data_IF_760160544889
#
_entry.id   IF_760160544889
#
_cell.length_a   1.000
_cell.length_b   1.000
_cell.length_c   1.000
_cell.angle_alpha   90.00
_cell.angle_beta   90.00
_cell.angle_gamma   90.00
#
_symmetry.space_group_name_H-M   'P 1'
#
loop_
_entity.id
_entity.type
_entity.pdbx_description
1 polymer ?
#
# COMPACT_ATOMS: atom_id res chain seq x y z
N UNK A 1 23.33 -29.20 3.11
CA UNK A 1 22.75 -29.87 2.00
C UNK A 1 21.49 -29.92 2.50
N UNK A 2 20.31 -29.47 2.16
CA UNK A 2 19.98 -29.22 1.20
C UNK A 2 20.06 -27.24 1.24
N UNK A 3 20.58 -26.91 0.13
CA UNK A 3 20.47 -25.45 -0.06
C UNK A 3 19.57 -25.20 -1.29
N UNK A 4 18.45 -24.01 -1.44
CA UNK A 4 17.99 -23.88 -2.68
C UNK A 4 18.22 -22.36 -2.96
N UNK A 5 19.19 -21.76 -3.90
CA UNK A 5 19.11 -20.23 -4.47
C UNK A 5 19.28 -20.64 -6.37
N UNK A 6 18.53 -19.04 -6.40
CA UNK A 6 18.62 -19.23 -8.04
C UNK A 6 17.79 -19.88 -8.69
N UNK A 7 16.79 -19.19 -9.31
CA UNK A 7 15.78 -19.75 -10.24
C UNK A 7 16.04 -18.73 -11.82
N UNK A 8 16.40 -19.07 -12.86
CA UNK A 8 16.46 -18.22 -14.07
C UNK A 8 15.47 -19.14 -14.79
N UNK A 9 15.12 -18.14 -15.42
CA UNK A 9 14.21 -18.06 -16.80
C UNK A 9 15.43 -17.52 -17.97
N UNK A 10 15.73 -18.39 -19.10
CA UNK A 10 16.09 -17.90 -20.81
C UNK A 10 17.32 -17.73 -20.51
N UNK A 11 18.14 -18.41 -19.57
CA UNK A 11 20.08 -18.08 -19.46
C UNK A 11 20.75 -16.85 -19.71
N UNK A 12 20.17 -15.36 -19.34
CA UNK A 12 20.71 -14.26 -19.00
C UNK A 12 20.92 -13.94 -17.93
N UNK A 13 21.45 -13.82 -17.14
CA UNK A 13 21.41 -13.58 -15.49
C UNK A 13 21.66 -11.57 -15.72
N UNK A 14 19.77 -11.11 -15.53
CA UNK A 14 19.44 -9.84 -15.05
C UNK A 14 19.45 -9.54 -13.51
N UNK A 15 20.58 -9.25 -12.96
CA UNK A 15 20.38 -8.64 -11.62
C UNK A 15 19.77 -7.97 -11.44
N UNK A 16 18.84 -7.86 -10.50
CA UNK A 16 17.48 -6.84 -10.19
C UNK A 16 18.19 -6.53 -8.92
N UNK A 17 18.53 -5.44 -8.16
CA UNK A 17 18.41 -4.71 -6.85
C UNK A 17 18.77 -3.63 -7.38
N UNK A 18 17.57 -2.36 -7.11
CA UNK A 18 17.84 -1.14 -6.39
C UNK A 18 17.31 -1.19 -5.21
N UNK A 19 18.03 -0.35 -4.41
CA UNK A 19 17.18 -0.52 -3.34
C UNK A 19 17.29 1.15 -2.48
N UNK A 20 16.84 1.85 -1.84
CA UNK A 20 16.92 3.18 -1.57
C UNK A 20 16.45 3.61 -0.14
N UNK A 21 16.98 2.94 1.02
CA UNK A 21 16.48 3.03 2.48
C UNK A 21 15.20 2.45 2.89
N UNK A 22 15.19 2.55 4.17
CA UNK A 22 14.30 1.10 4.85
C UNK A 22 13.24 2.15 5.03
N UNK A 23 11.71 1.59 4.59
CA UNK A 23 10.44 1.71 4.88
C UNK A 23 10.31 1.27 6.52
N UNK A 24 10.69 2.51 7.42
CA UNK A 24 10.37 2.39 8.58
C UNK A 24 9.24 2.84 9.12
N UNK A 25 8.21 1.85 10.04
CA UNK A 25 6.88 1.87 10.18
C UNK A 25 7.42 1.34 11.83
N UNK A 26 7.92 2.04 12.55
CA UNK A 26 8.15 1.43 13.86
C UNK A 26 6.58 1.09 14.79
N UNK A 27 6.34 -0.11 15.21
CA UNK A 27 4.92 -0.29 16.05
C UNK A 27 3.45 0.40 15.23
N UNK A 28 3.76 0.27 13.72
CA UNK A 28 2.68 -0.12 12.88
C UNK A 28 2.59 -0.82 12.47
N UNK A 29 1.06 -1.46 11.71
CA UNK A 29 0.56 -2.33 11.03
C UNK A 29 0.45 -2.03 9.48
N UNK A 30 1.37 -3.31 9.20
CA UNK A 30 1.45 -3.63 7.63
C UNK A 30 0.10 -4.98 6.90
N UNK A 31 -0.98 -4.67 6.31
CA UNK A 31 -1.59 -5.75 5.58
C UNK A 31 -1.91 -5.90 4.80
N UNK A 32 -1.71 -6.81 4.21
CA UNK A 32 -1.85 -7.74 2.69
C UNK A 32 -2.94 -8.69 2.60
N UNK A 33 -4.10 -8.04 2.18
CA UNK A 33 -5.03 -9.54 2.00
C UNK A 33 -6.24 -9.62 0.85
N UNK A 34 -6.06 -10.89 0.34
CA UNK A 34 -7.03 -11.32 -0.78
C UNK A 34 -6.36 -10.31 -1.95
N UNK A 35 -4.90 -10.39 -2.14
CA UNK A 35 -4.40 -9.27 -3.50
C UNK A 35 -4.01 -10.52 -4.42
N UNK A 36 -3.92 -10.54 -5.34
CA UNK A 36 -3.54 -11.30 -6.72
C UNK A 36 -2.45 -10.99 -7.31
N UNK A 37 -1.30 -10.93 -7.04
CA UNK A 37 -0.08 -11.11 -8.31
C UNK A 37 0.24 -12.59 -9.41
N UNK A 38 0.62 -11.67 -10.56
CA UNK A 38 0.47 -12.56 -11.40
C UNK A 38 2.13 -13.33 -11.02
N UNK A 39 2.96 -12.91 -10.82
CA UNK A 39 4.43 -12.96 -10.35
C UNK A 39 4.73 -13.43 -9.21
N UNK A 40 5.36 -14.81 -9.17
CA UNK A 40 5.78 -15.36 -8.14
C UNK A 40 6.45 -14.34 -6.83
N UNK A 41 6.78 -13.28 -7.13
CA UNK A 41 6.66 -12.26 -6.22
C UNK A 41 5.74 -11.24 -6.07
N UNK A 42 5.28 -10.76 -4.95
CA UNK A 42 4.17 -9.93 -4.88
C UNK A 42 5.28 -8.42 -4.31
N UNK A 43 5.85 -8.70 -3.93
CA UNK A 43 7.10 -7.20 -3.30
C UNK A 43 8.58 -7.61 -3.94
N UNK A 44 8.73 -6.36 -4.50
CA UNK A 44 9.98 -6.65 -5.46
C UNK A 44 11.26 -5.99 -4.24
N UNK A 45 11.62 -5.61 -3.12
CA UNK A 45 12.65 -5.71 -1.96
C UNK A 45 12.30 -4.89 -0.72
N UNK A 46 13.08 -5.57 -0.04
CA UNK A 46 13.66 -5.06 1.47
C UNK A 46 12.68 -4.17 2.52
N UNK A 47 11.78 -5.15 2.88
CA UNK A 47 10.58 -4.63 3.94
C UNK A 47 11.20 -3.99 5.30
N UNK A 48 12.35 -3.20 5.16
CA UNK A 48 12.63 -2.94 6.73
C UNK A 48 11.84 -2.82 7.48
N UNK A 49 10.78 -3.73 7.81
CA UNK A 49 10.11 -2.97 8.94
C UNK A 49 11.43 -3.06 10.14
N UNK A 50 11.65 -2.08 11.05
CA UNK A 50 12.19 -2.06 12.30
C UNK A 50 11.20 -2.96 13.28
N UNK A 51 12.32 -3.53 13.55
CA UNK A 51 12.01 -4.99 15.04
C UNK A 51 10.74 -4.98 15.56
N UNK A 52 10.07 -3.68 15.09
CA UNK A 52 8.27 -3.69 16.06
C UNK A 52 7.49 -3.61 15.38
N UNK A 53 7.30 -4.02 13.79
CA UNK A 53 6.58 -3.34 13.04
C UNK A 53 5.66 -4.98 12.25
N UNK A 54 4.43 -4.91 13.13
CA UNK A 54 3.95 -5.96 12.38
C UNK A 54 3.01 -6.17 11.09
N UNK A 55 4.01 -7.42 10.06
CA UNK A 55 3.17 -7.74 9.00
C UNK A 55 2.53 -9.08 8.78
N UNK A 56 0.73 -8.14 8.76
CA UNK A 56 -0.23 -9.37 8.95
C UNK A 56 -0.47 -9.73 7.38
N UNK A 57 -0.94 -11.31 7.01
CA UNK A 57 -0.94 -11.31 6.08
C UNK A 57 -2.32 -12.11 5.42
N UNK A 58 -3.11 -12.23 4.83
CA UNK A 58 -3.96 -13.60 4.37
C UNK A 58 -4.78 -13.67 2.81
N UNK A 59 -4.86 -14.90 2.26
CA UNK A 59 -5.08 -15.19 1.38
C UNK A 59 -4.62 -14.66 0.01
N UNK A 60 -3.36 -14.15 0.12
CA UNK A 60 -2.35 -13.61 -0.79
C UNK A 60 -2.15 -14.34 -1.97
N UNK A 61 -2.21 -14.39 -3.48
CA UNK A 61 -2.05 -15.51 -4.53
C UNK A 61 -1.19 -14.65 -5.20
N UNK A 62 -0.11 -15.46 -5.20
CA UNK A 62 1.42 -15.62 -6.31
C UNK A 62 1.94 -16.74 -6.72
N UNK A 63 2.05 -16.02 -8.25
CA UNK A 63 2.86 -17.01 -9.41
C UNK A 63 1.38 -18.13 -9.52
N UNK A 64 0.50 -17.47 -9.46
CA UNK A 64 -1.09 -18.77 -9.41
C UNK A 64 -1.00 -19.35 -8.32
N UNK A 65 -0.62 -19.48 -7.01
CA UNK A 65 -0.47 -19.91 -5.91
C UNK A 65 -0.84 -19.16 -4.68
N UNK A 66 -2.10 -19.91 -4.30
CA UNK A 66 -2.44 -19.07 -2.52
C UNK A 66 -1.42 -19.35 -1.94
N UNK A 67 -0.45 -18.16 -0.89
CA UNK A 67 0.20 -18.42 0.05
C UNK A 67 -0.18 -18.05 1.73
N UNK A 68 0.08 -19.51 1.88
CA UNK A 68 -0.22 -19.99 3.19
C UNK A 68 0.56 -20.03 4.65
N UNK A 69 1.57 -19.68 4.32
CA UNK A 69 3.25 -19.90 5.18
C UNK A 69 3.59 -18.97 5.30
N UNK A 70 4.28 -18.61 6.41
CA UNK A 70 5.31 -17.12 6.47
C UNK A 70 6.57 -18.08 5.44
N UNK A 71 6.97 -18.91 5.47
CA UNK A 71 7.98 -19.23 4.50
C UNK A 71 7.52 -18.84 2.72
N UNK A 72 7.02 -19.39 2.46
CA UNK A 72 5.75 -19.09 1.43
C UNK A 72 6.11 -17.05 1.13
N UNK A 73 5.50 -16.47 1.99
CA UNK A 73 5.66 -14.77 1.69
C UNK A 73 7.09 -14.75 2.10
N UNK A 74 7.56 -14.91 2.49
CA UNK A 74 9.15 -14.35 2.76
C UNK A 74 9.76 -14.69 1.66
N UNK A 75 9.27 -15.69 0.52
CA UNK A 75 9.89 -16.02 -1.05
C UNK A 75 8.97 -15.08 -1.86
N UNK A 76 7.99 -14.71 -1.29
CA UNK A 76 6.86 -13.54 -2.58
C UNK A 76 7.62 -12.44 -2.35
N UNK A 77 8.44 -11.88 -1.29
CA UNK A 77 9.26 -10.84 -1.27
C UNK A 77 9.29 -10.32 0.44
N UNK A 78 8.36 -10.70 1.34
CA UNK A 78 8.34 -10.01 2.96
C UNK A 78 9.41 -10.61 3.61
N UNK A 79 10.21 -11.28 3.12
CA UNK A 79 11.73 -11.91 4.24
C UNK A 79 11.93 -11.04 4.68
N UNK A 80 12.26 -9.27 4.56
CA UNK A 80 13.03 -8.43 5.19
C UNK A 80 12.41 -8.06 6.88
N UNK A 81 10.58 -8.75 6.95
CA UNK A 81 9.60 -8.55 7.55
C UNK A 81 10.23 -8.87 8.74
N UNK A 82 10.03 -7.93 10.36
CA UNK A 82 10.36 -8.94 11.62
C UNK A 82 9.70 -9.90 12.41
N UNK A 83 8.65 -10.11 12.05
CA UNK A 83 7.83 -11.42 12.03
C UNK A 83 6.63 -10.75 10.67
N UNK A 84 6.09 -12.00 10.86
CA UNK A 84 4.96 -12.34 9.22
C UNK A 84 3.86 -13.58 9.99
N UNK A 85 2.85 -12.47 10.07
CA UNK A 85 1.96 -13.15 11.26
C UNK A 85 0.49 -13.54 10.05
N UNK A 86 0.50 -14.79 9.59
CA UNK A 86 0.08 -15.24 8.48
C UNK A 86 -1.61 -15.91 8.75
N UNK A 87 -2.69 -15.09 8.72
CA UNK A 87 -3.74 -15.46 9.03
C UNK A 87 -4.51 -16.66 7.67
N UNK A 88 -4.84 -17.52 8.25
CA UNK A 88 -5.53 -18.46 6.64
C UNK A 88 -6.61 -18.27 5.91
N UNK A 89 -6.95 -18.80 4.96
CA UNK A 89 -8.15 -18.23 4.16
C UNK A 89 -9.72 -18.37 4.62
N UNK A 90 -9.09 -19.46 5.45
CA UNK A 90 -11.01 -20.07 5.78
C UNK A 90 -10.89 -19.57 7.27
N UNK A 91 -10.19 -18.15 7.90
CA UNK A 91 -9.97 -17.51 9.15
C UNK A 91 -11.04 -16.01 8.35
N UNK A 92 -11.36 -15.34 9.72
CA UNK A 92 -11.77 -13.92 9.58
C UNK A 92 -11.50 -13.17 10.71
N UNK A 93 -10.23 -12.65 10.62
CA UNK A 93 -9.96 -11.80 11.48
C UNK A 93 -9.79 -10.42 11.01
N UNK A 94 -10.25 -9.38 12.02
CA UNK A 94 -11.02 -8.43 11.87
C UNK A 94 -9.77 -7.30 11.48
N UNK A 95 -9.04 -7.58 12.05
CA UNK A 95 -7.18 -6.71 11.67
C UNK A 95 -6.33 -6.74 10.64
N UNK A 96 -7.34 -8.20 9.74
CA UNK A 96 -6.79 -8.63 8.01
C UNK A 96 -7.57 -8.47 7.60
N UNK A 97 -8.76 -8.87 7.84
CA UNK A 97 -9.73 -9.30 6.59
C UNK A 97 -10.53 -8.44 6.19
N UNK A 98 -10.61 -7.17 7.51
CA UNK A 98 -11.42 -6.15 7.35
C UNK A 98 -10.57 -4.83 7.24
N UNK A 99 -10.79 -3.63 7.32
CA UNK A 99 -10.53 -2.17 7.25
C UNK A 99 -10.49 -2.31 9.00
N UNK A 100 -9.33 -2.41 9.56
CA UNK A 100 -9.35 -2.77 11.12
C UNK A 100 -9.96 -1.27 11.49
N UNK A 101 -10.08 -0.31 11.25
CA UNK A 101 -10.61 1.01 11.96
C UNK A 101 -11.56 1.52 11.60
N UNK A 102 -12.00 0.93 10.86
CA UNK A 102 -13.73 1.03 11.10
C UNK A 102 -14.73 0.00 10.91
N UNK A 103 -13.98 -1.55 11.57
CA UNK A 103 -14.90 -2.79 11.93
C UNK A 103 -15.16 -2.92 13.55
N UNK A 104 -15.99 -2.83 13.29
CA UNK A 104 -16.18 -3.07 15.02
C UNK A 104 -16.29 -4.85 15.26
N UNK A 105 -16.89 -5.62 14.37
CA UNK A 105 -16.40 -7.16 14.72
C UNK A 105 -16.39 -7.96 13.25
N UNK A 106 -15.82 -8.70 13.21
CA UNK A 106 -15.46 -9.86 11.91
C UNK A 106 -15.85 -11.57 12.36
N UNK A 107 -16.68 -12.42 11.59
CA UNK A 107 -17.26 -13.33 11.45
C UNK A 107 -16.85 -14.23 10.26
N UNK A 108 -16.74 -15.68 10.49
CA UNK A 108 -16.94 -16.36 9.19
C UNK A 108 -18.73 -16.54 8.78
N UNK A 109 -19.40 -16.56 8.13
CA UNK A 109 -20.35 -16.37 7.49
C UNK A 109 -20.56 -17.34 6.00
N UNK A 110 -20.92 -18.24 6.11
CA UNK A 110 -20.84 -19.50 4.66
C UNK A 110 -19.57 -19.52 3.75
N UNK A 111 -18.81 -19.57 4.87
CA UNK A 111 -17.33 -19.66 4.16
C UNK A 111 -17.06 -18.25 3.45
N UNK A 112 -17.70 -16.93 3.74
CA UNK A 112 -16.93 -15.53 3.51
C UNK A 112 -16.85 -15.08 4.84
N UNK A 113 -15.78 -14.31 5.00
CA UNK A 113 -15.25 -13.06 5.53
C UNK A 113 -16.40 -11.89 5.35
N UNK A 114 -16.95 -11.90 7.01
CA UNK A 114 -18.45 -10.55 6.93
C UNK A 114 -17.66 -9.76 8.11
N UNK A 115 -17.80 -8.30 7.72
CA UNK A 115 -17.36 -7.68 8.68
C UNK A 115 -17.94 -6.93 9.05
N UNK A 116 -18.22 -6.54 10.49
CA UNK A 116 -19.78 -5.75 11.27
C UNK A 116 -18.69 -4.73 11.48
N UNK A 117 -19.08 -3.42 10.88
CA UNK A 117 -18.52 -1.93 10.65
C UNK A 117 -18.75 -1.33 12.18
N UNK A 118 -17.80 -0.29 12.65
CA UNK A 118 -18.41 0.46 13.31
C UNK A 118 -18.77 1.89 13.15
N UNK A 119 -18.20 2.83 13.41
CA UNK A 119 -18.88 4.50 12.93
C UNK A 119 -17.91 4.57 12.39
N UNK A 120 -17.97 5.08 11.06
CA UNK A 120 -17.77 5.39 9.88
C UNK A 120 -17.00 4.79 9.21
N UNK A 121 -17.20 2.77 9.41
CA UNK A 121 -16.59 1.86 8.48
C UNK A 121 -17.95 1.45 7.11
N UNK A 122 -17.63 1.52 6.40
CA UNK A 122 -18.56 1.51 5.79
C UNK A 122 -18.52 -0.07 3.78
N UNK A 123 -19.64 -0.46 3.57
CA UNK A 123 -19.84 -1.34 2.56
C UNK A 123 -19.09 -2.84 3.52
N UNK A 124 -18.51 -3.85 2.43
CA UNK A 124 -18.72 -5.21 2.61
C UNK A 124 -17.14 -5.05 3.26
N UNK A 125 -16.11 -4.85 3.49
CA UNK A 125 -14.45 -4.57 3.66
C UNK A 125 -14.58 -3.29 5.36
N UNK A 126 -15.42 -2.72 5.72
CA UNK A 126 -15.85 -1.36 6.54
C UNK A 126 -14.71 -0.20 6.18
N UNK A 127 -14.30 0.01 4.71
CA UNK A 127 -13.89 1.43 4.75
C UNK A 127 -14.42 1.82 4.84
N UNK A 128 -13.58 3.41 5.12
CA UNK A 128 -14.03 4.49 5.12
C UNK A 128 -14.83 4.91 3.92
N UNK A 129 -15.98 4.75 3.88
CA UNK A 129 -17.03 5.54 2.75
C UNK A 129 -16.79 6.94 3.38
N UNK A 130 -16.81 8.14 2.75
CA UNK A 130 -16.77 9.07 3.67
C UNK A 130 -18.51 9.13 3.08
N UNK A 131 -19.07 9.57 3.81
CA UNK A 131 -20.54 10.87 4.06
C UNK A 131 -20.06 11.62 2.59
N UNK A 132 -20.39 11.97 1.37
CA UNK A 132 -20.25 13.19 0.78
C UNK A 132 -20.88 14.13 1.77
N UNK A 133 -19.78 14.23 2.75
CA UNK A 133 -20.14 15.75 3.32
C UNK A 133 -19.82 17.00 2.45
N UNK A 134 -20.73 17.01 1.56
CA UNK A 134 -20.37 18.84 1.05
C UNK A 134 -20.10 19.67 2.10
N UNK A 135 -19.13 20.20 1.38
CA UNK A 135 -17.69 21.05 2.89
C UNK A 135 -18.62 22.50 3.27
N UNK A 136 -18.72 22.33 4.99
CA UNK A 136 -19.59 23.62 5.43
C UNK A 136 -18.82 24.64 4.81
N UNK A 137 -19.62 25.29 4.63
CA UNK A 137 -19.49 26.76 4.08
C UNK A 137 -18.77 27.22 5.58
N UNK A 138 -17.52 27.67 5.38
CA UNK A 138 -16.76 28.95 5.97
C UNK A 138 -15.38 28.49 6.17
N UNK A 139 -14.18 29.35 5.94
CA UNK A 139 -13.22 29.99 6.48
C UNK A 139 -12.12 28.93 6.98
N UNK A 140 -11.73 27.67 5.88
CA UNK A 140 -10.11 28.11 6.05
C UNK A 140 -9.58 26.52 5.01
N UNK A 141 -8.59 26.43 4.62
CA UNK A 141 -8.07 25.63 3.64
C UNK A 141 -8.86 24.09 3.59
N UNK A 142 -9.59 23.67 2.76
CA UNK A 142 -10.11 22.39 2.43
C UNK A 142 -8.94 21.54 3.19
N UNK A 143 -9.41 20.66 4.40
CA UNK A 143 -8.80 19.43 5.03
C UNK A 143 -9.10 18.13 4.41
N UNK A 144 -10.16 17.92 3.38
CA UNK A 144 -10.34 16.90 2.45
C UNK A 144 -10.02 16.98 0.55
N UNK A 145 -9.41 15.92 0.49
CA UNK A 145 -8.91 15.87 -0.89
C UNK A 145 -10.26 14.91 -1.43
N UNK A 146 -10.61 14.91 -2.00
CA UNK A 146 -11.70 14.19 -2.37
C UNK A 146 -11.73 13.60 -4.37
N UNK A 147 -11.17 12.85 -5.06
CA UNK A 147 -11.10 12.48 -6.62
C UNK A 147 -12.29 11.20 -6.59
N UNK A 148 -13.03 11.67 -7.54
CA UNK A 148 -13.81 10.32 -7.99
C UNK A 148 -14.31 9.79 -9.46
N UNK A 149 -14.80 8.75 -9.77
CA UNK A 149 -15.24 8.45 -11.27
C UNK A 149 -14.42 9.38 -12.78
N UNK A 150 -13.00 9.59 -12.39
CA UNK A 150 -12.17 10.73 -13.30
C UNK A 150 -10.84 9.76 -13.86
N UNK A 151 -10.46 10.17 -15.13
CA UNK A 151 -9.50 9.53 -15.88
C UNK A 151 -8.31 10.78 -15.79
N UNK A 152 -7.28 10.41 -14.95
CA UNK A 152 -6.43 11.55 -14.43
C UNK A 152 -4.94 10.96 -15.29
N UNK A 153 -5.04 11.59 -16.70
CA UNK A 153 -4.07 11.83 -16.97
C UNK A 153 -2.82 13.00 -17.53
N UNK A 154 -2.90 13.82 -16.35
CA UNK A 154 -2.12 14.52 -15.53
C UNK A 154 -1.80 14.76 -14.03
N UNK A 155 -1.05 15.96 -13.60
CA UNK A 155 -0.55 15.71 -12.44
C UNK A 155 -2.01 16.58 -11.42
N UNK A 156 -2.14 16.01 -10.18
CA UNK A 156 -3.13 16.39 -9.39
C UNK A 156 -2.45 17.06 -8.22
N UNK A 157 -2.74 18.08 -7.49
CA UNK A 157 -1.98 18.46 -6.26
C UNK A 157 -3.36 18.55 -4.94
N UNK A 158 -2.51 17.53 -4.03
CA UNK A 158 -3.66 17.37 -2.58
C UNK A 158 -2.74 18.68 -2.28
N UNK A 159 -4.25 19.47 -1.69
CA UNK A 159 -3.59 20.78 -0.53
C UNK A 159 -3.01 20.78 0.64
N UNK A 160 -1.87 21.12 1.01
CA UNK A 160 -0.92 21.15 2.33
C UNK A 160 -1.95 21.09 3.54
N UNK A 161 -1.33 20.41 4.40
CA UNK A 161 -2.07 20.35 5.42
C UNK A 161 -3.59 19.53 5.16
N UNK A 162 -3.45 18.15 4.24
CA UNK A 162 -4.99 17.46 3.95
C UNK A 162 -5.28 16.67 5.00
N UNK A 163 -5.84 16.19 5.64
CA UNK A 163 -6.06 15.36 7.03
C UNK A 163 -7.13 14.26 6.38
N UNK A 164 -7.74 14.45 4.87
CA UNK A 164 -8.21 13.10 4.44
C UNK A 164 -8.46 13.34 2.90
N UNK A 165 -7.50 11.82 2.35
CA UNK A 165 -7.36 11.90 0.65
C UNK A 165 -8.51 10.66 0.25
N UNK A 166 -9.00 11.22 -1.05
CA UNK A 166 -9.97 9.57 -1.11
C UNK A 166 -9.75 9.75 -2.54
N UNK A 167 -9.08 9.03 -3.24
CA UNK A 167 -9.68 8.29 -4.81
C UNK A 167 -10.36 7.14 -4.60
N UNK A 168 -11.29 7.57 -5.55
CA UNK A 168 -12.09 6.22 -6.01
C UNK A 168 -12.78 6.26 -7.35
N UNK A 169 -12.80 5.21 -7.82
CA UNK A 169 -13.67 4.90 -9.17
C UNK A 169 -12.43 5.26 -9.98
N UNK A 170 -11.09 5.82 -9.92
CA UNK A 170 -10.20 6.72 -10.68
C UNK A 170 -9.39 5.93 -11.68
N UNK A 171 -8.97 6.31 -12.54
CA UNK A 171 -8.16 5.90 -13.61
C UNK A 171 -6.51 6.31 -13.59
N UNK A 172 -5.63 6.00 -13.10
CA UNK A 172 -4.40 6.55 -13.47
C UNK A 172 -3.98 6.18 -14.53
N UNK A 173 -3.88 7.15 -15.70
CA UNK A 173 -2.94 6.53 -17.08
C UNK A 173 -1.90 7.27 -17.66
N UNK A 174 -1.12 6.42 -17.34
CA UNK A 174 0.73 6.87 -17.49
C UNK A 174 0.97 7.85 -16.74
N UNK A 175 0.42 8.28 -15.72
CA UNK A 175 0.85 9.26 -14.63
C UNK A 175 1.65 8.93 -13.41
N UNK A 176 2.28 9.93 -12.74
CA UNK A 176 2.96 9.31 -11.83
C UNK A 176 2.66 10.30 -10.40
N UNK A 177 1.19 9.98 -9.81
CA UNK A 177 1.21 11.40 -8.59
C UNK A 177 1.95 10.95 -7.44
N UNK A 178 2.29 11.45 -6.73
CA UNK A 178 2.77 11.49 -4.79
C UNK A 178 1.68 12.32 -4.02
N UNK A 179 1.26 11.10 -3.25
CA UNK A 179 1.28 11.48 -1.80
C UNK A 179 2.02 11.53 -0.99
N UNK A 180 2.33 12.77 -0.75
CA UNK A 180 3.11 13.38 0.44
C UNK A 180 2.80 13.60 1.73
N UNK A 181 3.14 12.69 2.12
CA UNK A 181 2.19 12.43 3.80
C UNK A 181 3.30 13.60 4.24
N UNK A 182 4.04 13.89 4.66
CA UNK A 182 5.08 15.17 5.51
C UNK A 182 4.23 16.99 5.11
N UNK A 183 3.17 16.68 3.95
CA UNK A 183 3.23 18.05 3.64
C UNK A 183 1.39 17.84 4.08
N UNK A 184 0.70 16.74 4.26
CA UNK A 184 -0.01 16.93 5.17
C UNK A 184 -0.43 16.98 6.10
N UNK A 185 -1.65 16.98 7.07
CA UNK A 185 -2.11 17.22 8.25
C UNK A 185 -0.92 17.07 9.52
N UNK A 186 -0.51 17.51 10.41
CA UNK A 186 0.67 17.07 11.28
C UNK A 186 -0.24 16.37 12.31
N UNK A 187 -1.47 16.12 12.54
CA UNK A 187 -2.20 15.34 13.80
C UNK A 187 -2.35 14.03 13.06
N UNK A 188 -1.76 13.75 11.78
CA UNK A 188 -2.50 12.29 11.10
C UNK A 188 -3.06 12.50 9.68
N UNK A 189 -3.26 11.56 9.30
CA UNK A 189 -3.84 11.28 7.81
C UNK A 189 -4.25 10.19 7.60
N UNK A 190 -5.72 10.45 6.55
CA UNK A 190 -6.40 9.18 6.47
C UNK A 190 -6.50 9.44 4.80
N UNK A 191 -5.59 8.22 4.25
CA UNK A 191 -5.84 7.90 2.47
C UNK A 191 -6.22 6.91 2.37
N UNK A 192 -7.78 6.98 1.46
CA UNK A 192 -8.36 6.11 1.10
C UNK A 192 -8.20 5.70 -0.41
N UNK A 193 -7.61 4.90 -1.14
CA UNK A 193 -7.85 4.37 -2.48
C UNK A 193 -8.44 3.17 -2.93
N UNK A 194 -9.40 3.69 -3.75
CA UNK A 194 -10.43 2.29 -3.70
C UNK A 194 -11.06 1.98 -5.07
N UNK A 195 -10.74 1.28 -5.69
CA UNK A 195 -11.30 0.69 -7.04
C UNK A 195 -10.66 1.80 -8.00
N UNK A 196 -9.25 1.71 -8.03
CA UNK A 196 -8.62 2.85 -8.53
C UNK A 196 -7.18 1.78 -9.75
N UNK A 197 -7.45 1.90 -10.76
CA UNK A 197 -6.77 1.07 -12.02
C UNK A 197 -5.42 2.23 -12.81
N UNK A 198 -4.34 1.39 -12.07
CA UNK A 198 -2.81 2.28 -12.73
C UNK A 198 -2.60 1.29 -14.58
N UNK A 199 -2.90 1.91 -15.20
CA UNK A 199 -2.17 1.73 -16.71
C UNK A 199 -1.20 2.35 -17.38
N UNK A 200 -1.08 1.85 -18.68
CA UNK A 200 0.18 2.34 -19.10
C UNK A 200 1.22 2.97 -18.70
N UNK A 201 1.87 2.23 -17.26
CA UNK A 201 3.28 2.38 -16.54
C UNK A 201 2.85 3.41 -15.86
N UNK A 202 1.38 3.88 -14.76
CA UNK A 202 1.31 4.57 -14.14
C UNK A 202 1.68 4.18 -12.32
N UNK A 203 2.12 5.11 -11.94
CA UNK A 203 2.75 4.77 -10.79
C UNK A 203 1.88 5.55 -9.47
N UNK A 204 0.99 5.15 -8.01
CA UNK A 204 0.87 5.99 -7.49
C UNK A 204 1.88 5.68 -6.31
N UNK A 205 2.50 7.10 -5.35
CA UNK A 205 3.47 6.79 -4.66
C UNK A 205 2.46 7.59 -3.76
N UNK A 206 2.88 6.89 -2.36
CA UNK A 206 2.41 7.00 -0.93
C UNK A 206 4.02 6.88 -0.19
N UNK A 207 4.26 8.45 -0.37
CA UNK A 207 5.47 8.92 0.22
C UNK A 207 5.69 9.50 1.99
N UNK A 208 6.00 8.53 2.54
CA UNK A 208 6.11 9.24 4.18
C UNK A 208 7.25 9.83 4.15
N UNK A 209 7.90 10.42 5.48
CA UNK A 209 8.94 11.25 6.24
C UNK A 209 10.40 10.90 5.43
N UNK A 210 11.09 11.25 5.81
CA UNK A 210 12.69 10.77 5.83
C UNK A 210 13.40 10.47 4.11
N UNK A 211 12.72 10.59 3.36
CA UNK A 211 13.03 10.44 1.88
C UNK A 211 13.56 11.40 1.11
N UNK A 212 14.02 13.18 1.67
CA UNK A 212 14.49 13.94 1.27
C UNK A 212 15.91 14.59 1.96
N UNK A 213 16.94 13.73 2.00
CA UNK A 213 18.19 14.00 2.89
C UNK A 213 18.83 15.00 2.34
N UNK A 214 18.19 16.08 1.67
CA UNK A 214 18.69 17.34 0.72
C UNK A 214 18.12 18.37 0.99
N UNK A 215 17.38 18.41 1.47
CA UNK A 215 16.81 19.99 2.42
C UNK A 215 17.01 19.99 3.85
N UNK A 216 17.96 20.87 4.21
CA UNK A 216 18.15 20.82 6.00
C UNK A 216 17.16 21.77 7.04
N UNK A 217 16.33 20.73 6.44
CA UNK A 217 15.34 20.80 7.53
C UNK A 217 15.28 19.52 8.61
N UNK A 218 15.83 19.84 10.02
CA UNK A 218 16.03 19.27 11.11
C UNK A 218 14.26 18.96 11.57
N UNK A 219 13.36 17.89 10.42
CA UNK A 219 12.26 17.96 10.92
C UNK A 219 12.01 16.66 12.16
N UNK A 220 11.67 16.51 13.55
CA UNK A 220 11.63 15.74 14.30
C UNK A 220 10.82 14.95 13.89
N UNK A 221 10.30 13.50 14.44
CA UNK A 221 9.45 12.62 14.32
C UNK A 221 8.39 12.88 14.36
N UNK A 222 7.61 14.29 14.77
CA UNK A 222 6.62 14.79 15.16
C UNK A 222 5.64 14.87 13.97
N UNK A 223 5.19 13.60 13.42
CA UNK A 223 4.18 13.23 12.20
C UNK A 223 3.07 12.68 13.01
N UNK A 224 1.88 13.07 13.00
CA UNK A 224 0.43 12.06 13.63
C UNK A 224 0.54 10.65 12.55
N UNK A 225 -0.27 9.57 12.89
CA UNK A 225 -0.39 8.00 12.49
C UNK A 225 -0.50 8.23 10.89
N UNK A 226 -0.46 7.51 9.92
CA UNK A 226 -0.89 7.48 8.81
C UNK A 226 -2.02 6.22 8.92
N UNK A 227 -3.26 6.57 8.14
CA UNK A 227 -4.18 5.74 7.56
C UNK A 227 -4.11 5.66 6.63
N UNK A 228 -3.33 4.57 5.79
CA UNK A 228 -3.95 4.18 4.37
C UNK A 228 -4.26 3.01 4.09
N UNK A 229 -5.42 3.13 3.36
CA UNK A 229 -6.65 1.88 3.02
C UNK A 229 -6.06 2.07 1.40
N UNK A 230 -6.04 0.70 0.63
CA UNK A 230 -5.81 0.89 -0.10
C UNK A 230 -6.50 -0.82 -1.13
N UNK A 231 -7.63 -0.45 -1.30
CA UNK A 231 -8.85 -1.72 -1.57
C UNK A 231 -9.18 -1.24 -3.19
N UNK A 232 -9.06 -2.71 -3.82
CA UNK A 232 -10.16 -2.70 -5.55
C UNK A 232 -8.56 -2.50 -6.42
N UNK A 233 -7.35 -1.89 -6.12
CA UNK A 233 -6.40 -1.49 -6.89
C UNK A 233 -6.34 -2.61 -8.23
N UNK A 234 -5.76 -2.32 -9.19
CA UNK A 234 -5.93 -2.75 -10.83
C UNK A 234 -4.83 -2.01 -11.14
N UNK A 235 -3.71 -2.49 -11.03
CA UNK A 235 -2.43 -2.43 -11.32
C UNK A 235 -1.71 -3.00 -12.97
N UNK A 236 -2.48 -2.75 -14.24
CA UNK A 236 -2.22 -3.33 -15.42
C UNK A 236 -0.80 -2.76 -15.70
N UNK A 237 0.35 -3.07 -15.90
CA UNK A 237 1.59 -2.34 -16.33
C UNK A 237 1.52 -1.22 -15.22
N UNK A 238 1.38 -0.77 -13.86
CA UNK A 238 1.08 0.31 -13.38
C UNK A 238 2.03 -0.26 -12.06
N UNK A 239 2.31 0.39 -10.74
CA UNK A 239 2.71 0.57 -9.50
C UNK A 239 2.37 1.58 -8.61
N UNK A 240 2.22 0.49 -7.19
CA UNK A 240 1.26 1.50 -6.54
C UNK A 240 2.73 1.18 -5.29
N UNK A 241 3.31 2.59 -4.74
CA UNK A 241 4.75 2.44 -4.40
C UNK A 241 4.68 3.06 -3.05
N UNK A 242 4.60 2.40 -2.03
CA UNK A 242 4.91 2.97 -0.62
C UNK A 242 6.62 2.95 0.02
N UNK A 243 6.64 4.23 -0.08
CA UNK A 243 7.99 4.74 0.26
C UNK A 243 8.55 5.59 1.17
N UNK A 244 9.63 5.72 2.02
CA UNK A 244 9.78 6.63 2.80
C UNK A 244 9.31 6.03 4.55
N UNK A 245 10.01 6.93 5.69
CA UNK A 245 9.06 6.86 7.15
C UNK A 245 7.65 7.17 7.69
N UNK A 246 6.93 6.08 8.05
CA UNK A 246 5.64 6.37 9.00
C UNK A 246 5.67 6.35 10.20
N UNK A 247 5.10 7.11 10.62
CA UNK A 247 4.79 7.31 11.97
C UNK A 247 4.44 6.09 12.84
N UNK A 248 4.80 5.86 13.61
CA UNK A 248 4.17 4.85 15.19
C UNK A 248 2.74 4.72 15.00
N UNK A 249 1.83 3.61 15.08
CA UNK A 249 0.88 3.99 14.86
C UNK A 249 0.20 3.98 13.51
N UNK A 250 0.69 4.07 12.52
CA UNK A 250 0.11 3.57 11.56
C UNK A 250 -0.30 2.92 10.85
N UNK A 251 -1.40 2.28 10.18
CA UNK A 251 -2.20 1.28 9.76
C UNK A 251 -2.14 1.52 8.00
N UNK A 252 -1.60 0.38 7.51
CA UNK A 252 -1.06 0.55 6.09
C UNK A 252 -1.54 -0.91 5.49
N UNK A 253 -2.78 -0.94 4.80
CA UNK A 253 -3.82 -1.75 4.38
C UNK A 253 -3.46 -1.98 2.93
N UNK A 254 -3.18 -2.72 2.65
CA UNK A 254 -3.38 -3.26 0.70
C UNK A 254 -4.51 -4.42 0.49
N UNK A 255 -5.78 -4.68 0.30
CA UNK A 255 -7.05 -5.20 -0.24
C UNK A 255 -7.13 -5.86 -0.89
N UNK A 256 -7.87 -6.73 -1.67
CA UNK A 256 -8.90 -6.78 -2.99
C UNK A 256 -8.04 -6.70 -4.11
N UNK A 257 -6.76 -6.57 -4.38
CA UNK A 257 -5.73 -5.89 -5.40
C UNK A 257 -5.52 -7.20 -6.29
N UNK A 258 -5.83 -6.47 -7.87
CA UNK A 258 -5.17 -6.97 -9.24
C UNK A 258 -3.06 -6.52 -9.41
N UNK A 259 -2.75 -7.13 -9.45
CA UNK A 259 -1.32 -6.87 -9.68
C UNK A 259 -0.47 -7.36 -10.69
N UNK A 260 -0.87 -7.01 -11.83
CA UNK A 260 -0.11 -6.98 -13.31
C UNK A 260 1.16 -6.36 -13.64
N UNK A 261 2.11 -7.20 -13.67
CA UNK A 261 3.06 -6.45 -14.03
C UNK A 261 3.84 -7.56 -15.53
N UNK A 262 4.00 -6.86 -16.80
CA UNK A 262 4.07 -7.60 -18.22
C UNK A 262 5.17 -6.90 -18.46
N UNK A 263 5.51 -5.30 -17.91
CA UNK A 263 6.25 -4.55 -18.92
C UNK A 263 7.50 -3.84 -17.74
N UNK A 264 8.36 -3.64 -17.77
CA UNK A 264 9.27 -2.86 -16.96
C UNK A 264 8.50 -1.00 -16.64
N UNK A 265 8.27 -1.22 -15.59
CA UNK A 265 7.65 0.39 -15.07
C UNK A 265 9.25 1.22 -14.82
N UNK A 266 8.96 2.48 -14.87
CA UNK A 266 10.15 3.07 -14.27
C UNK A 266 9.68 4.02 -13.00
N UNK A 267 10.69 4.20 -11.88
CA UNK A 267 10.30 4.68 -10.89
C UNK A 267 10.69 5.55 -10.09
N UNK A 268 10.28 7.03 -11.01
CA UNK A 268 10.94 8.05 -11.43
C UNK A 268 11.59 9.14 -10.34
N UNK A 269 10.82 8.93 -8.91
CA UNK A 269 10.33 9.44 -7.57
C UNK A 269 11.50 8.69 -6.66
N UNK A 270 12.24 7.79 -6.90
CA UNK A 270 13.54 6.67 -6.42
C UNK A 270 14.71 6.95 -6.74
N UNK A 271 15.72 7.61 -6.16
CA UNK A 271 17.15 7.76 -6.43
C UNK A 271 17.83 7.10 -7.75
N UNK A 272 18.45 6.45 -7.52
CA UNK A 272 19.40 5.77 -8.41
C UNK A 272 18.10 4.58 -9.18
N UNK A 273 16.58 4.78 -9.71
CA UNK A 273 16.24 3.70 -10.00
C UNK A 273 15.77 3.22 -11.56
N UNK A 274 16.41 2.20 -11.94
CA UNK A 274 16.03 1.93 -13.24
C UNK A 274 14.53 1.16 -13.98
N UNK A 275 14.17 0.93 -14.86
CA UNK A 275 12.96 0.52 -15.63
C UNK A 275 13.45 -1.28 -14.60
N UNK A 276 11.97 -1.70 -14.34
CA UNK A 276 12.03 -3.12 -14.17
C UNK A 276 10.28 -3.57 -13.92
N UNK A 277 10.54 -4.96 -14.02
CA UNK A 277 9.16 -5.20 -13.70
C UNK A 277 8.54 -5.53 -12.30
N UNK A 278 8.16 -4.34 -12.04
CA UNK A 278 7.76 -4.72 -10.19
C UNK A 278 5.97 -4.84 -10.69
N UNK A 279 4.94 -5.22 -9.39
CA UNK A 279 3.69 -5.12 -8.97
C UNK A 279 3.35 -5.99 -7.91
N UNK A 280 2.89 -5.41 -6.59
CA UNK A 280 3.36 -3.97 -6.30
C UNK A 280 4.72 -4.01 -6.11
N UNK A 281 5.21 -2.67 -5.94
CA UNK A 281 6.27 -1.99 -5.02
C UNK A 281 6.64 -1.75 -3.80
N UNK A 282 6.68 -2.01 -2.97
CA UNK A 282 7.28 -1.66 -1.72
C UNK A 282 8.55 -1.13 -2.14
N UNK A 283 8.59 -0.14 -1.88
CA UNK A 283 10.17 0.67 -1.97
C UNK A 283 10.20 1.39 -0.94
N UNK A 284 11.57 0.53 -0.03
CA UNK A 284 12.44 1.45 0.60
C UNK A 284 13.07 2.56 -0.15
#
# INVERSE_FOLDING_TARGET
MLMAKDNVHDGVLRGMLYAAGAVTAAGSTLSFVRNRALLPRMVSAGLSLAAVAQLRVACNIAGGRVLSTADEYAAAGFGDAGSIDVVGCDACDRDTHCYAPGTASASMKGGVCVCACGSGGHGEACVPVGASALPAAVGTAPRVYFSEGVTVRSVFVVPAGASEVTLRHVVLDGVSPVLYVPWMARDGVRIVVQNVSLLNGAVLYVMGGGGLRGAGAAWGDEGGPVELSVCGVEALNGALVLTGTFSAGSALTVTDSLLVTARPTPLVYLLGSQSSLYAPVLVV
#
